data_IF_372974379739
#
_entry.id   IF_372974379739
#
_cell.length_a   1.000
_cell.length_b   1.000
_cell.length_c   1.000
_cell.angle_alpha   90.00
_cell.angle_beta   90.00
_cell.angle_gamma   90.00
#
_symmetry.space_group_name_H-M   'P 1'
#
loop_
_entity.id
_entity.type
_entity.pdbx_description
1 polymer ?
#
# COMPACT_ATOMS: atom_id res chain seq x y z
N UNK A 1 -3.58 -0.10 21.72
CA UNK A 1 -2.19 0.15 22.84
C UNK A 1 -2.52 -0.51 23.94
N UNK A 2 -1.76 -1.31 23.90
CA UNK A 2 -1.08 -1.96 25.26
C UNK A 2 -0.57 -0.04 26.66
N UNK A 3 -0.71 -0.56 27.42
CA UNK A 3 -0.60 0.24 28.42
C UNK A 3 0.95 0.96 28.58
N UNK A 4 1.39 0.54 27.58
CA UNK A 4 2.79 1.05 27.63
C UNK A 4 3.12 2.54 27.59
N UNK A 5 3.02 3.51 28.72
CA UNK A 5 3.66 4.71 28.80
C UNK A 5 4.71 5.43 28.13
N UNK A 6 4.59 5.99 27.56
CA UNK A 6 5.31 6.76 26.82
C UNK A 6 5.89 8.01 27.11
N UNK A 7 5.46 8.77 27.83
CA UNK A 7 5.85 10.08 28.39
C UNK A 7 7.27 9.75 29.01
N UNK A 8 7.53 10.36 28.65
CA UNK A 8 9.22 10.90 29.31
C UNK A 8 10.31 9.83 28.71
N UNK A 9 9.85 8.68 27.39
CA UNK A 9 11.06 8.37 27.12
C UNK A 9 11.44 8.75 25.18
N UNK A 10 12.76 9.03 25.59
CA UNK A 10 13.32 9.55 24.57
C UNK A 10 14.26 8.52 23.82
N UNK A 11 14.63 8.77 22.94
CA UNK A 11 15.38 7.88 21.46
C UNK A 11 15.33 6.10 21.87
N UNK A 12 16.10 6.13 21.87
CA UNK A 12 16.36 3.99 22.07
C UNK A 12 15.16 3.46 22.78
N UNK A 13 15.11 3.99 24.16
CA UNK A 13 14.10 3.55 24.95
C UNK A 13 12.71 3.50 24.46
N UNK A 14 12.57 4.74 24.06
CA UNK A 14 11.39 4.79 23.18
C UNK A 14 10.92 3.91 21.78
N UNK A 15 12.14 3.44 21.38
CA UNK A 15 12.24 2.67 19.86
C UNK A 15 12.23 1.36 20.67
N UNK A 16 12.64 1.01 21.53
CA UNK A 16 12.75 -0.50 22.16
C UNK A 16 10.83 -0.48 23.24
N UNK A 17 10.41 0.21 23.94
CA UNK A 17 9.34 0.24 24.14
C UNK A 17 8.23 0.24 22.92
N UNK A 18 8.01 0.79 21.42
CA UNK A 18 7.44 0.84 20.53
C UNK A 18 7.48 -0.58 19.92
N UNK A 19 8.52 -1.30 20.04
CA UNK A 19 8.61 -2.76 19.11
C UNK A 19 8.17 -3.50 20.12
N UNK A 20 8.06 -3.56 21.46
CA UNK A 20 7.05 -4.67 21.89
C UNK A 20 5.47 -4.07 21.50
N UNK A 21 5.08 -3.41 21.57
CA UNK A 21 3.82 -2.74 21.18
C UNK A 21 3.14 -3.84 20.18
N UNK A 22 2.00 -4.69 20.37
CA UNK A 22 1.02 -5.52 19.10
C UNK A 22 1.28 -4.67 17.87
N UNK A 23 1.22 -3.71 18.40
CA UNK A 23 0.90 -3.27 17.01
C UNK A 23 2.61 -3.11 15.84
N UNK A 24 3.32 -3.32 16.58
CA UNK A 24 4.70 -3.40 16.00
C UNK A 24 5.17 -4.70 15.63
N UNK A 25 4.50 -5.70 16.44
CA UNK A 25 4.33 -7.21 15.91
C UNK A 25 3.61 -7.43 15.01
N UNK A 26 2.79 -7.23 14.69
CA UNK A 26 1.65 -6.88 13.51
C UNK A 26 2.20 -6.41 12.35
N UNK A 27 2.65 -5.52 12.78
CA UNK A 27 3.81 -5.03 11.51
C UNK A 27 5.11 -5.39 11.06
N UNK A 28 5.99 -6.36 11.77
CA UNK A 28 6.79 -6.63 11.88
C UNK A 28 6.74 -8.14 11.50
N UNK A 29 5.09 -9.12 11.64
CA UNK A 29 4.73 -10.10 10.89
C UNK A 29 4.13 -9.94 9.51
N UNK A 30 3.82 -8.53 8.57
CA UNK A 30 3.37 -8.10 7.86
C UNK A 30 4.75 -7.41 6.76
N UNK A 31 5.90 -6.60 7.49
CA UNK A 31 7.10 -6.12 6.88
C UNK A 31 7.44 -7.09 5.72
N UNK A 32 7.75 -8.38 5.57
CA UNK A 32 8.64 -9.04 4.79
C UNK A 32 7.95 -9.09 3.41
N UNK A 33 6.39 -8.67 3.26
CA UNK A 33 5.61 -8.83 2.31
C UNK A 33 6.41 -7.10 1.82
N UNK A 34 6.48 -6.37 2.27
CA UNK A 34 6.56 -4.95 1.82
C UNK A 34 8.45 -5.16 1.70
N UNK A 35 9.13 -6.42 1.80
CA UNK A 35 10.89 -6.01 1.30
C UNK A 35 11.02 -5.79 0.22
N UNK A 36 10.16 -6.19 -0.66
CA UNK A 36 10.77 -6.24 -2.44
C UNK A 36 10.86 -4.28 -2.91
N UNK A 37 9.61 -3.72 -1.94
CA UNK A 37 9.39 -2.29 -2.54
C UNK A 37 10.61 -1.46 -1.62
N UNK A 38 11.63 -2.16 -1.02
CA UNK A 38 12.71 -1.43 -0.11
C UNK A 38 11.83 -0.33 1.30
N UNK A 39 11.29 -1.05 1.71
CA UNK A 39 10.50 -0.10 2.95
C UNK A 39 11.24 -0.89 4.17
N UNK A 40 12.27 -1.80 4.22
CA UNK A 40 12.65 -2.79 5.47
C UNK A 40 13.91 -2.05 5.57
N UNK A 41 14.92 -1.49 4.63
CA UNK A 41 15.97 -0.75 5.26
C UNK A 41 15.88 -0.04 6.61
N UNK A 42 17.25 0.06 7.19
CA UNK A 42 17.30 0.14 8.46
C UNK A 42 16.44 -0.18 9.91
N UNK A 43 15.93 -1.67 9.59
CA UNK A 43 15.46 -2.25 10.75
C UNK A 43 13.67 -2.14 10.96
N UNK A 44 13.54 -0.31 10.49
CA UNK A 44 12.25 0.10 10.57
C UNK A 44 11.15 -0.56 9.19
N UNK A 45 11.07 -1.44 9.01
CA UNK A 45 9.79 -2.05 7.62
C UNK A 45 8.69 -2.13 8.49
N UNK A 46 8.69 -2.37 9.55
CA UNK A 46 7.42 -2.39 10.79
C UNK A 46 6.59 -1.21 10.57
N UNK A 47 7.73 0.15 11.15
CA UNK A 47 6.92 1.42 10.73
C UNK A 47 5.94 1.82 9.20
N UNK A 48 6.82 1.47 8.18
CA UNK A 48 6.18 1.31 6.93
C UNK A 48 5.10 0.86 6.85
N UNK A 49 5.40 -1.01 7.05
CA UNK A 49 3.80 -1.96 7.47
C UNK A 49 2.43 -1.22 7.78
N UNK A 50 2.57 -1.04 9.69
CA UNK A 50 1.72 0.04 10.10
C UNK A 50 1.40 1.06 9.26
N UNK A 51 2.27 2.29 9.16
CA UNK A 51 1.62 3.11 8.44
C UNK A 51 0.80 3.27 6.45
N UNK A 52 1.29 1.93 6.12
CA UNK A 52 0.67 1.65 5.08
C UNK A 52 -0.98 0.66 5.35
N UNK A 53 -0.65 0.18 6.15
CA UNK A 53 -2.54 -0.03 6.82
C UNK A 53 -3.12 0.42 7.38
N UNK A 54 -2.73 1.99 8.34
CA UNK A 54 -3.16 2.83 8.64
C UNK A 54 -4.08 3.67 7.58
N UNK A 55 -3.24 3.76 6.53
CA UNK A 55 -3.78 4.14 5.38
C UNK A 55 -5.23 3.99 4.87
N UNK A 56 -5.23 2.70 4.94
CA UNK A 56 -6.61 2.04 4.09
C UNK A 56 -7.72 2.71 6.09
N UNK A 57 -7.32 2.57 6.36
CA UNK A 57 -8.67 3.20 7.37
C UNK A 57 -8.81 4.36 7.25
N UNK A 58 -7.74 5.50 7.00
CA UNK A 58 -7.64 7.07 6.49
C UNK A 58 -6.56 7.30 5.92
N UNK A 59 -6.61 7.73 4.41
CA UNK A 59 -5.32 8.11 3.88
C UNK A 59 -4.69 9.16 4.41
N UNK A 60 -5.53 10.08 5.15
CA UNK A 60 -5.02 11.67 5.60
C UNK A 60 -4.16 11.39 7.51
N UNK A 61 -4.41 9.76 8.11
CA UNK A 61 -3.85 8.99 8.85
C UNK A 61 -2.20 9.10 8.89
N UNK A 62 -2.18 8.63 7.72
CA UNK A 62 -0.67 8.36 7.33
C UNK A 62 0.25 8.87 7.83
N UNK A 63 0.46 10.53 7.57
CA UNK A 63 1.35 11.71 8.17
C UNK A 63 0.94 11.27 9.71
N UNK A 64 -0.03 11.68 10.33
CA UNK A 64 0.10 11.36 11.50
C UNK A 64 0.47 9.89 12.05
N UNK A 65 0.05 8.62 11.64
CA UNK A 65 0.95 7.26 11.87
C UNK A 65 2.46 7.66 12.40
N UNK A 66 3.05 8.38 11.36
CA UNK A 66 4.38 8.45 10.75
C UNK A 66 4.84 9.55 12.44
N UNK A 67 4.14 10.67 12.36
CA UNK A 67 4.48 11.04 13.82
C UNK A 67 4.44 10.54 14.60
N UNK A 68 3.93 10.07 15.53
CA UNK A 68 3.82 9.04 16.44
C UNK A 68 4.59 8.05 16.42
N UNK A 69 4.87 7.01 15.23
CA UNK A 69 5.81 6.35 15.40
C UNK A 69 7.61 6.59 15.37
N UNK A 70 7.60 7.91 15.05
CA UNK A 70 8.25 8.98 15.39
C UNK A 70 8.98 9.73 16.46
N UNK A 71 7.73 9.57 17.32
CA UNK A 71 7.49 10.10 18.80
C UNK A 71 7.56 11.49 18.73
N UNK A 72 6.80 11.72 17.72
CA UNK A 72 6.01 13.34 17.22
C UNK A 72 4.97 13.27 18.10
N UNK A 73 4.51 14.58 19.59
CA UNK A 73 3.17 14.45 20.02
C UNK A 73 1.98 15.02 18.90
N UNK A 74 2.86 15.97 18.49
CA UNK A 74 1.80 16.56 16.94
C UNK A 74 2.76 16.48 15.65
N UNK A 75 1.94 16.46 14.84
CA UNK A 75 2.93 16.82 13.43
C UNK A 75 1.54 17.60 12.59
N UNK A 76 2.07 18.26 12.07
CA UNK A 76 1.08 19.58 10.80
C UNK A 76 0.94 18.63 9.63
N UNK A 77 -0.19 18.76 9.09
CA UNK A 77 -0.97 18.41 7.91
C UNK A 77 0.50 18.15 6.16
N UNK A 78 1.39 19.19 6.42
CA UNK A 78 2.51 19.04 5.71
C UNK A 78 3.67 18.08 6.18
N UNK A 79 3.94 17.50 7.30
CA UNK A 79 4.46 16.76 7.97
C UNK A 79 6.22 17.19 8.01
N UNK A 80 6.16 18.51 7.96
CA UNK A 80 7.54 18.82 7.95
C UNK A 80 8.91 18.76 9.19
N UNK A 81 8.04 18.21 9.84
CA UNK A 81 8.75 17.58 11.59
C UNK A 81 9.73 16.26 11.50
N UNK A 82 8.98 15.55 10.32
CA UNK A 82 9.20 14.18 10.25
C UNK A 82 9.99 14.07 8.96
N UNK A 83 10.29 15.01 8.13
CA UNK A 83 10.80 14.55 6.82
C UNK A 83 12.22 14.76 7.38
N UNK A 84 12.70 15.01 8.19
CA UNK A 84 14.36 15.18 8.32
C UNK A 84 14.58 13.40 9.06
N UNK A 85 13.70 12.90 9.81
CA UNK A 85 13.56 11.68 10.29
C UNK A 85 13.48 10.34 9.24
N UNK A 86 12.32 10.70 8.19
CA UNK A 86 11.89 10.23 7.11
C UNK A 86 12.88 9.67 5.98
N UNK A 87 13.89 10.80 6.20
CA UNK A 87 15.28 10.53 5.15
C UNK A 87 16.13 9.17 5.50
N UNK A 88 16.37 9.82 6.90
CA UNK A 88 17.44 8.57 7.23
C UNK A 88 16.93 6.96 7.72
N UNK A 89 15.14 6.59 7.04
CA UNK A 89 14.63 5.20 7.37
C UNK A 89 14.53 5.23 5.66
N UNK A 90 14.35 5.96 4.70
CA UNK A 90 13.78 5.87 3.75
C UNK A 90 14.63 6.10 2.27
N UNK A 91 14.43 5.49 1.26
CA UNK A 91 15.31 6.65 -0.33
C UNK A 91 14.37 7.21 -0.87
N UNK A 92 14.45 8.48 -1.31
CA UNK A 92 13.71 9.10 -2.24
C UNK A 92 12.57 7.95 -3.24
N UNK A 93 13.26 7.07 -3.24
CA UNK A 93 12.60 6.16 -4.64
C UNK A 93 11.60 5.57 -4.06
N UNK A 94 12.31 4.91 -2.81
CA UNK A 94 11.03 4.15 -2.17
C UNK A 94 10.21 4.69 -1.34
N UNK A 95 10.09 6.44 -1.17
CA UNK A 95 9.13 6.87 -0.38
C UNK A 95 7.90 7.63 -1.63
N UNK A 96 8.41 7.60 -2.86
CA UNK A 96 7.58 7.47 -3.94
C UNK A 96 6.38 6.57 -4.20
N UNK A 97 7.57 5.22 -4.27
CA UNK A 97 6.83 4.09 -4.57
C UNK A 97 5.62 3.48 -3.41
N UNK A 98 6.20 4.08 -1.94
CA UNK A 98 5.08 4.73 -1.34
C UNK A 98 3.83 4.79 -1.06
N UNK A 99 4.04 6.25 -2.05
CA UNK A 99 2.93 7.31 -1.72
C UNK A 99 2.11 6.50 -2.99
N UNK A 100 3.06 5.97 -4.27
CA UNK A 100 1.99 5.26 -5.23
C UNK A 100 1.11 4.16 -4.46
N UNK A 101 1.62 3.22 -3.74
CA UNK A 101 0.87 2.44 -2.98
C UNK A 101 0.24 2.72 -2.38
N UNK A 102 0.08 3.74 -1.75
CA UNK A 102 -1.02 4.43 -0.76
C UNK A 102 -2.26 5.09 -1.41
N UNK A 103 -1.81 5.67 -2.68
CA UNK A 103 -2.88 6.58 -3.70
C UNK A 103 -3.58 5.02 -4.08
N UNK A 104 -2.72 3.98 -5.34
CA UNK A 104 -3.54 2.66 -5.76
C UNK A 104 -4.26 1.68 -4.89
N UNK A 105 -4.18 1.89 -3.68
CA UNK A 105 -4.54 0.98 -2.80
C UNK A 105 -5.87 0.68 -2.48
N UNK A 106 -6.41 -0.23 -1.95
CA UNK A 106 -7.82 -0.19 -1.47
C UNK A 106 -8.52 1.23 -1.14
N UNK A 107 -9.52 1.79 -1.55
CA UNK A 107 -10.23 2.72 -0.75
C UNK A 107 -10.45 2.77 0.39
N UNK A 108 -10.47 3.67 1.03
CA UNK A 108 -10.88 3.64 2.68
C UNK A 108 -12.38 2.91 3.10
N UNK A 109 -12.05 2.72 4.13
CA UNK A 109 -13.31 1.55 4.99
C UNK A 109 -14.59 2.12 4.35
N UNK A 110 -15.04 3.54 4.61
CA UNK A 110 -16.24 4.28 4.07
C UNK A 110 -16.60 4.00 2.88
N UNK A 111 -15.57 4.09 1.80
CA UNK A 111 -15.82 3.84 0.31
C UNK A 111 -15.90 2.58 -0.07
N UNK A 112 -15.32 1.48 0.60
CA UNK A 112 -15.02 0.21 0.65
C UNK A 112 -17.07 -0.46 0.72
N UNK A 113 -17.57 0.27 1.99
CA UNK A 113 -18.75 0.21 2.36
C UNK A 113 -19.69 0.86 1.34
N UNK A 114 -19.41 1.72 0.95
CA UNK A 114 -20.36 1.84 -0.36
C UNK A 114 -20.07 1.01 -1.79
N UNK A 115 -19.26 0.76 -1.72
CA UNK A 115 -18.72 -0.33 -2.88
C UNK A 115 -19.79 -1.31 -2.98
N UNK A 116 -19.40 -2.14 -1.49
CA UNK A 116 -20.19 -3.63 -1.25
C UNK A 116 -21.77 -3.07 -1.57
N UNK A 117 -21.99 -1.97 -1.06
CA UNK A 117 -23.74 -1.75 -1.08
C UNK A 117 -24.25 -1.83 -2.84
N UNK A 118 -23.17 -1.11 -3.50
CA UNK A 118 -23.81 -0.92 -5.17
C UNK A 118 -23.17 -2.04 -5.62
N UNK A 119 -22.24 -3.49 -5.49
CA UNK A 119 -21.80 -4.49 -6.25
C UNK A 119 -23.24 -5.29 -6.22
N UNK A 120 -23.72 -4.98 -4.46
CA UNK A 120 -24.64 -6.25 -4.17
C UNK A 120 -24.36 -7.83 -3.84
N UNK A 121 -22.80 -7.95 -4.49
CA UNK A 121 -22.48 -9.10 -4.67
C UNK A 121 -20.96 -9.52 -3.85
N UNK A 122 -20.73 -10.26 -2.78
CA UNK A 122 -19.85 -10.58 -2.14
C UNK A 122 -18.37 -10.93 -2.86
N UNK A 123 -18.48 -11.56 -3.58
CA UNK A 123 -17.04 -12.51 -4.71
C UNK A 123 -16.55 -11.41 -5.32
N UNK A 124 -17.63 -10.43 -6.08
CA UNK A 124 -17.30 -9.51 -6.48
C UNK A 124 -16.30 -8.30 -5.96
N UNK A 125 -17.22 -7.86 -5.04
CA UNK A 125 -16.57 -7.22 -4.47
C UNK A 125 -15.15 -7.26 -3.48
N UNK A 126 -14.99 -8.39 -3.14
CA UNK A 126 -13.83 -8.65 -2.40
C UNK A 126 -12.60 -9.04 -4.04
N UNK A 127 -13.23 -9.36 -5.01
CA UNK A 127 -11.99 -9.25 -6.27
C UNK A 127 -11.90 -7.72 -6.58
N UNK A 128 -12.92 -7.27 -6.83
CA UNK A 128 -12.34 -5.39 -6.75
C UNK A 128 -11.25 -4.80 -5.74
N UNK A 129 -11.38 -5.48 -4.72
CA UNK A 129 -10.75 -4.84 -3.38
C UNK A 129 -8.99 -5.50 -3.93
N UNK A 130 -9.10 -7.17 -3.62
CA UNK A 130 -8.01 -8.05 -4.07
C UNK A 130 -7.38 -7.06 -5.49
N UNK A 131 -7.67 -6.87 -6.34
CA UNK A 131 -7.22 -6.46 -7.46
C UNK A 131 -6.49 -4.86 -7.56
N UNK A 132 -7.20 -3.90 -6.79
CA UNK A 132 -6.90 -2.92 -6.44
C UNK A 132 -5.31 -3.01 -5.55
N UNK A 133 -5.22 -3.61 -4.55
CA UNK A 133 -4.11 -4.11 -3.76
C UNK A 133 -2.70 -4.38 -4.55
N UNK A 134 -3.25 -5.84 -5.33
CA UNK A 134 -2.32 -6.79 -6.29
C UNK A 134 -2.06 -5.37 -7.35
N UNK A 135 -2.60 -4.65 -7.83
CA UNK A 135 -2.07 -3.44 -8.64
C UNK A 135 -1.22 -2.53 -7.72
N UNK A 136 -1.37 -2.00 -6.64
CA UNK A 136 -1.08 -0.54 -6.49
C UNK A 136 0.53 -1.64 -6.03
N UNK A 137 0.40 -2.85 -5.38
CA UNK A 137 1.47 -3.69 -5.01
C UNK A 137 2.56 -3.30 -6.22
N UNK A 138 2.12 -4.27 -7.37
CA UNK A 138 2.69 -4.17 -8.64
C UNK A 138 3.45 -3.16 -9.37
N UNK A 139 2.58 -1.81 -9.26
CA UNK A 139 3.13 -0.55 -9.36
C UNK A 139 4.19 -0.13 -8.54
N UNK A 140 3.75 0.11 -7.46
CA UNK A 140 4.98 0.04 -6.26
C UNK A 140 6.25 -0.29 -6.60
N UNK A 141 6.15 -1.46 -6.86
CA UNK A 141 7.24 -2.65 -7.05
C UNK A 141 8.57 -2.24 -8.03
N UNK A 142 7.08 -2.17 -9.29
CA UNK A 142 7.95 -1.25 -10.56
C UNK A 142 8.64 -0.19 -10.52
N UNK A 143 7.93 0.79 -9.90
CA UNK A 143 8.71 2.26 -9.23
C UNK A 143 9.95 2.11 -8.28
N UNK A 144 10.05 1.24 -7.77
CA UNK A 144 11.04 1.17 -6.63
C UNK A 144 12.12 0.36 -7.52
N UNK A 145 11.90 -0.66 -8.00
CA UNK A 145 13.25 -1.96 -8.62
C UNK A 145 13.82 -0.56 -9.64
N UNK A 146 12.72 0.16 -10.70
CA UNK A 146 13.32 0.56 -11.76
C UNK A 146 13.63 2.18 -11.18
N UNK A 147 13.70 2.93 -10.31
CA UNK A 147 13.89 3.64 -9.43
C UNK A 147 15.29 3.40 -9.30
N UNK A 148 15.75 2.61 -8.32
CA UNK A 148 16.50 2.31 -7.84
C UNK A 148 18.13 1.20 -9.01
N UNK A 149 17.52 0.68 -9.93
CA UNK A 149 17.77 0.68 -11.25
C UNK A 149 19.17 2.12 -11.95
N UNK A 150 18.05 2.89 -11.90
CA UNK A 150 18.37 4.45 -12.43
C UNK A 150 19.50 5.11 -11.69
N UNK A 151 19.23 4.73 -10.11
CA UNK A 151 19.96 5.48 -9.16
C UNK A 151 21.02 4.78 -8.76
N UNK A 152 20.87 4.10 -8.54
CA UNK A 152 22.26 3.34 -7.71
C UNK A 152 22.82 2.18 -9.00
N UNK A 153 22.07 1.92 -10.29
CA UNK A 153 22.83 0.91 -10.92
C UNK A 153 22.90 -1.01 -10.56
N UNK A 154 21.79 -0.91 -9.32
CA UNK A 154 22.11 -2.51 -8.46
C UNK A 154 20.93 -3.32 -9.75
N UNK A 155 21.71 -3.98 -10.48
CA UNK A 155 20.58 -5.46 -11.18
C UNK A 155 20.40 -6.64 -9.84
N UNK A 156 19.08 -6.88 -9.63
CA UNK A 156 18.53 -7.83 -8.83
C UNK A 156 17.33 -8.43 -9.61
N UNK A 157 17.43 -9.74 -8.93
CA UNK A 157 16.21 -10.50 -9.19
C UNK A 157 14.67 -9.49 -9.19
N UNK A 158 14.55 -8.82 -8.46
CA UNK A 158 13.48 -8.05 -8.60
C UNK A 158 13.21 -7.00 -9.43
N UNK A 159 14.71 -6.80 -10.13
CA UNK A 159 14.36 -5.87 -11.34
C UNK A 159 14.28 -6.79 -12.72
N UNK A 160 14.57 -8.06 -12.45
CA UNK A 160 13.78 -8.77 -13.87
C UNK A 160 12.42 -9.34 -14.00
N UNK A 161 11.97 -9.36 -12.27
CA UNK A 161 10.19 -9.93 -12.46
C UNK A 161 9.57 -8.30 -12.57
N UNK A 162 10.06 -7.09 -12.34
CA UNK A 162 9.81 -6.06 -12.95
C UNK A 162 9.40 -6.04 -13.81
N UNK A 163 10.67 -5.84 -14.63
CA UNK A 163 10.50 -5.85 -16.04
C UNK A 163 9.57 -7.19 -16.82
N UNK A 164 9.56 -8.29 -16.65
CA UNK A 164 8.35 -8.81 -16.71
C UNK A 164 6.93 -8.56 -16.38
N UNK A 165 6.90 -7.87 -15.39
CA UNK A 165 5.62 -7.71 -14.69
C UNK A 165 5.11 -6.47 -15.96
N UNK A 166 5.72 -5.33 -15.97
CA UNK A 166 5.66 -4.36 -17.24
C UNK A 166 5.67 -4.77 -18.75
N UNK A 167 6.32 -6.29 -19.62
CA UNK A 167 5.85 -6.41 -20.40
C UNK A 167 4.80 -7.41 -20.32
N UNK A 168 4.39 -7.77 -19.29
CA UNK A 168 2.73 -8.69 -19.08
C UNK A 168 2.18 -7.51 -19.31
N UNK A 169 2.17 -6.50 -18.32
CA UNK A 169 0.97 -5.67 -18.37
C UNK A 169 0.67 -4.56 -20.08
N UNK A 170 1.78 -4.36 -20.83
CA UNK A 170 1.59 -3.88 -21.82
C UNK A 170 1.12 -5.14 -22.99
N UNK A 171 1.71 -6.13 -23.16
CA UNK A 171 0.84 -7.43 -23.66
C UNK A 171 -0.70 -7.40 -23.30
N UNK A 172 -1.17 -6.91 -22.19
CA UNK A 172 -2.80 -7.39 -21.38
C UNK A 172 -3.19 -5.78 -21.73
N UNK A 173 -2.36 -4.89 -22.37
CA UNK A 173 -3.00 -3.41 -22.51
C UNK A 173 -3.64 -3.20 -24.47
N UNK A 174 -2.35 -4.38 -24.83
CA UNK A 174 -2.60 -4.53 -26.69
C UNK A 174 -2.93 -5.46 -27.64
N UNK A 175 -3.52 -6.61 -25.95
CA UNK A 175 -4.15 -7.43 -26.39
C UNK A 175 -5.69 -7.51 -26.64
N UNK A 176 -5.79 -7.76 -28.01
CA UNK A 176 -7.27 -7.59 -29.03
C UNK A 176 -8.30 -8.12 -28.09
N UNK A 177 -9.24 -6.99 -27.21
CA UNK A 177 -10.81 -7.55 -26.25
C UNK A 177 -11.35 -8.55 -27.22
N UNK A 178 -11.82 -9.70 -26.87
CA UNK A 178 -12.52 -10.29 -27.36
C UNK A 178 -14.13 -10.48 -27.02
N UNK A 179 -15.54 -9.66 -27.40
CA UNK A 179 -16.23 -9.59 -26.44
C UNK A 179 -17.26 -10.82 -26.57
N UNK A 180 -17.01 -11.36 -25.58
CA UNK A 180 -17.58 -12.59 -24.89
C UNK A 180 -19.58 -12.31 -25.48
N UNK A 181 -20.21 -12.64 -26.76
CA UNK A 181 -21.47 -12.52 -26.90
C UNK A 181 -22.19 -13.17 -25.65
N UNK A 182 -22.05 -13.28 -24.57
CA UNK A 182 -22.91 -13.73 -23.44
C UNK A 182 -23.96 -13.21 -22.78
N UNK A 183 -23.75 -11.54 -23.22
CA UNK A 183 -24.61 -10.79 -22.79
C UNK A 183 -25.73 -10.58 -23.96
N UNK A 184 -26.29 -11.77 -24.65
CA UNK A 184 -27.87 -11.67 -25.57
C UNK A 184 -28.31 -11.72 -24.31
N UNK A 185 -29.26 -10.86 -23.66
CA UNK A 185 -30.21 -10.51 -23.17
C UNK A 185 -31.30 -10.85 -24.34
N UNK A 186 -31.97 -12.40 -23.81
CA UNK A 186 -33.27 -12.16 -24.88
C UNK A 186 -34.17 -11.47 -24.68
N UNK A 187 -34.21 -10.19 -25.52
CA UNK A 187 -34.94 -9.00 -25.37
C UNK A 187 -36.02 -9.34 -26.30
N UNK A 188 -36.35 -10.82 -26.34
CA UNK A 188 -37.46 -11.69 -27.13
C UNK A 188 -38.32 -12.04 -26.01
N UNK A 189 -38.09 -12.16 -24.97
CA UNK A 189 -39.02 -12.74 -24.30
C UNK A 189 -40.05 -11.63 -23.55
N UNK A 190 -39.85 -10.81 -23.22
CA UNK A 190 -40.38 -9.41 -23.34
C UNK A 190 -41.41 -8.88 -24.26
N UNK A 191 -41.77 -9.11 -25.07
CA UNK A 191 -42.72 -8.44 -26.46
C UNK A 191 -43.95 -9.60 -27.03
N UNK A 192 -43.41 -11.32 -26.12
CA UNK A 192 -44.57 -12.66 -26.45
C UNK A 192 -45.22 -12.61 -25.15
N UNK A 193 -45.45 -11.44 -24.05
CA UNK A 193 -46.30 -11.79 -22.83
C UNK A 193 -46.69 -10.37 -22.93
N UNK A 194 -47.44 -9.86 -23.97
CA UNK A 194 -48.71 -8.69 -24.30
C UNK A 194 -49.77 -8.82 -25.14
#
# INVERSE_FOLDING_TARGET
>A
FGMLDFDGLEGAALEAAQAECVLAKIGSAIAWIFAPLGWTKAGNGWKMAVAAVSGLIAKENVVATFGQLFGFAEVAEDGSEIWKSLSLVMTPVAAYGFLVFNLLCAPCFAAMGAIKREMNNVKWFWFAIGYQCILAYIVSLCIYQIGTLITVGTFGVGTVVAFLLIIGFIYLLFRPYKESNTLNFDAKKTVSAK
#
